data_IF_503260843907
#
_entry.id   IF_503260843907
#
_cell.length_a   1.000
_cell.length_b   1.000
_cell.length_c   1.000
_cell.angle_alpha   90.00
_cell.angle_beta   90.00
_cell.angle_gamma   90.00
#
_symmetry.space_group_name_H-M   'P 1'
#
loop_
_entity.id
_entity.type
_entity.pdbx_description
1 polymer ?
#
# COMPACT_ATOMS: atom_id res chain seq x y z
N UNK A 1 22.24 -28.54 24.31
CA UNK A 1 21.36 -29.02 23.80
C UNK A 1 21.52 -30.37 23.04
N UNK A 2 22.31 -30.13 22.20
CA UNK A 2 22.89 -31.71 21.05
C UNK A 2 23.51 -32.92 21.86
N UNK A 3 24.06 -32.15 23.02
CA UNK A 3 24.76 -33.26 24.12
C UNK A 3 23.40 -33.97 24.47
N UNK A 4 22.21 -33.37 24.98
CA UNK A 4 21.29 -33.85 25.50
C UNK A 4 20.55 -35.09 24.82
N UNK A 5 20.39 -34.51 23.22
CA UNK A 5 20.20 -35.81 22.31
C UNK A 5 20.88 -36.82 21.87
N UNK A 6 21.94 -36.74 22.38
CA UNK A 6 23.29 -37.65 22.20
C UNK A 6 22.89 -38.59 23.43
N UNK A 7 22.75 -37.98 24.25
CA UNK A 7 22.54 -38.83 25.70
C UNK A 7 21.09 -39.29 25.68
N UNK A 8 20.27 -38.43 25.59
CA UNK A 8 18.65 -39.46 24.88
C UNK A 8 18.82 -40.84 24.18
N UNK A 9 19.74 -40.81 22.90
CA UNK A 9 19.97 -41.49 22.06
C UNK A 9 20.44 -43.06 22.64
N UNK A 10 21.56 -42.85 23.33
CA UNK A 10 22.10 -43.63 23.87
C UNK A 10 21.29 -44.28 24.82
N UNK A 11 20.87 -43.54 26.47
CA UNK A 11 19.91 -44.31 26.84
C UNK A 11 18.60 -44.86 26.45
N UNK A 12 18.05 -44.98 24.58
CA UNK A 12 17.52 -45.52 23.72
C UNK A 12 17.70 -47.01 23.50
N UNK A 13 19.15 -47.13 23.26
CA UNK A 13 20.07 -48.58 23.03
C UNK A 13 19.92 -49.62 23.98
N UNK A 14 18.47 -50.14 23.64
CA UNK A 14 18.60 -51.44 23.30
C UNK A 14 18.62 -52.23 24.50
N UNK A 15 17.19 -52.48 25.07
CA UNK A 15 17.09 -54.13 25.63
C UNK A 15 15.67 -54.47 24.20
N UNK A 16 16.38 -55.37 23.55
CA UNK A 16 15.21 -56.73 22.57
C UNK A 16 14.22 -55.48 21.98
N UNK A 17 14.58 -55.33 20.49
CA UNK A 17 13.87 -55.83 19.46
C UNK A 17 14.27 -54.88 17.81
N UNK A 18 15.35 -55.67 16.89
CA UNK A 18 16.14 -54.43 16.09
C UNK A 18 15.33 -54.08 15.29
N UNK A 19 13.91 -53.96 14.85
CA UNK A 19 12.77 -53.53 14.13
C UNK A 19 12.03 -52.55 14.44
N UNK A 20 11.97 -52.20 15.84
CA UNK A 20 11.22 -51.01 16.26
C UNK A 20 11.83 -49.77 16.45
N UNK A 21 13.18 -50.39 16.98
CA UNK A 21 13.87 -49.05 17.40
C UNK A 21 14.36 -47.88 16.03
N UNK A 22 14.87 -48.98 15.06
CA UNK A 22 15.53 -48.03 13.94
C UNK A 22 13.69 -47.11 13.00
N UNK A 23 12.75 -47.69 13.37
CA UNK A 23 11.84 -47.19 12.72
C UNK A 23 11.25 -45.62 13.67
N UNK A 24 11.72 -46.33 14.95
CA UNK A 24 11.08 -44.84 15.75
C UNK A 24 12.58 -43.45 15.71
N UNK A 25 13.60 -44.21 15.82
CA UNK A 25 14.39 -43.29 15.02
C UNK A 25 14.64 -42.46 13.81
N UNK A 26 14.32 -43.52 12.76
CA UNK A 26 13.53 -42.38 11.39
C UNK A 26 12.41 -41.22 11.90
N UNK A 27 11.30 -41.63 12.27
CA UNK A 27 10.32 -41.17 12.43
C UNK A 27 10.75 -39.68 13.22
N UNK A 28 11.60 -40.02 14.57
CA UNK A 28 12.43 -38.69 15.01
C UNK A 28 13.17 -38.13 14.14
N UNK A 29 13.94 -38.48 13.29
CA UNK A 29 15.15 -37.62 12.23
C UNK A 29 13.95 -37.25 11.16
N UNK A 30 13.09 -37.26 11.14
CA UNK A 30 11.73 -36.53 10.01
C UNK A 30 11.48 -35.63 10.87
N UNK A 31 10.87 -35.98 12.05
CA UNK A 31 10.21 -34.70 12.73
C UNK A 31 11.30 -33.74 13.11
N UNK A 32 12.11 -34.15 13.25
CA UNK A 32 13.72 -33.26 13.49
C UNK A 32 13.78 -32.37 12.05
N UNK A 33 13.90 -32.86 11.23
CA UNK A 33 14.36 -32.51 9.57
C UNK A 33 12.79 -31.51 9.34
N UNK A 34 12.18 -31.71 9.43
CA UNK A 34 10.59 -31.07 9.25
C UNK A 34 10.50 -29.70 9.97
N UNK A 35 11.25 -29.95 11.34
CA UNK A 35 11.28 -28.79 12.47
C UNK A 35 11.72 -27.85 11.27
N UNK A 36 13.22 -28.31 11.21
CA UNK A 36 14.20 -27.24 10.43
C UNK A 36 13.43 -26.01 9.11
N UNK A 37 12.95 -27.42 8.64
CA UNK A 37 12.06 -26.79 7.12
C UNK A 37 11.18 -25.87 7.24
N UNK A 38 10.32 -25.75 8.28
CA UNK A 38 9.42 -24.92 8.38
C UNK A 38 9.89 -23.35 9.00
N UNK A 39 10.69 -23.24 9.62
CA UNK A 39 11.33 -22.12 10.54
C UNK A 39 12.15 -21.43 9.35
N UNK A 40 13.20 -22.39 8.38
CA UNK A 40 13.37 -22.08 7.08
C UNK A 40 12.78 -20.75 6.28
N UNK A 41 11.67 -21.74 5.46
CA UNK A 41 10.78 -21.26 5.03
C UNK A 41 10.20 -20.11 5.71
N UNK A 42 10.19 -19.70 6.62
CA UNK A 42 8.99 -18.86 7.65
C UNK A 42 9.87 -17.62 7.52
N UNK A 43 11.65 -17.34 7.62
CA UNK A 43 12.27 -16.58 7.78
C UNK A 43 12.40 -16.15 6.09
N UNK A 44 12.41 -16.92 5.29
CA UNK A 44 13.17 -16.95 3.91
C UNK A 44 11.53 -15.97 3.17
N UNK A 45 10.34 -16.20 3.45
CA UNK A 45 9.23 -15.81 3.19
C UNK A 45 9.00 -14.14 3.65
N UNK A 46 9.21 -14.26 4.94
CA UNK A 46 9.39 -12.58 5.50
C UNK A 46 10.40 -11.99 4.92
N UNK A 47 11.39 -12.49 5.41
CA UNK A 47 12.50 -11.59 4.35
C UNK A 47 12.38 -10.98 3.34
N UNK A 48 12.20 -12.00 2.29
CA UNK A 48 11.89 -11.63 0.68
C UNK A 48 11.05 -10.70 0.75
N UNK A 49 9.53 -10.85 1.13
CA UNK A 49 8.97 -9.17 1.39
C UNK A 49 9.23 -8.01 1.75
N UNK A 50 9.66 -8.39 2.74
CA UNK A 50 10.12 -7.21 3.47
C UNK A 50 11.44 -6.71 2.40
N UNK A 51 12.02 -7.27 2.27
CA UNK A 51 13.30 -6.87 0.66
C UNK A 51 12.13 -6.56 0.13
N UNK A 52 11.37 -6.67 -0.75
CA UNK A 52 10.73 -6.39 -1.89
C UNK A 52 9.92 -4.94 -1.78
N UNK A 53 9.49 -4.47 -0.78
CA UNK A 53 8.52 -3.75 -0.17
C UNK A 53 9.68 -2.66 0.19
N UNK A 54 10.73 -2.67 0.71
CA UNK A 54 11.56 -1.83 0.78
C UNK A 54 12.54 -1.65 -0.06
N UNK A 55 12.58 -1.92 -1.58
CA UNK A 55 13.00 -1.89 -2.57
C UNK A 55 11.94 -1.20 -3.92
N UNK A 56 10.71 -1.21 -3.46
CA UNK A 56 9.51 -0.76 -3.68
C UNK A 56 9.53 0.56 -3.38
N UNK A 57 9.19 0.86 -1.96
CA UNK A 57 9.34 1.99 -1.80
C UNK A 57 10.37 3.22 -2.07
N UNK A 58 12.23 2.25 -1.88
CA UNK A 58 13.08 3.06 -2.28
C UNK A 58 12.86 3.20 -3.78
N UNK A 59 12.19 3.13 -4.59
CA UNK A 59 12.63 3.10 -6.01
C UNK A 59 11.49 4.68 -6.14
N UNK A 60 10.02 4.10 -5.44
CA UNK A 60 9.57 5.54 -5.58
C UNK A 60 10.02 6.74 -5.05
N UNK A 61 10.09 6.47 -3.91
CA UNK A 61 10.75 7.97 -3.43
C UNK A 61 12.06 8.53 -4.29
N UNK A 62 12.73 7.58 -5.31
CA UNK A 62 14.08 8.06 -5.93
C UNK A 62 13.10 9.05 -6.90
N UNK A 63 11.89 7.96 -7.40
CA UNK A 63 11.25 8.90 -8.56
C UNK A 63 10.47 10.19 -7.94
N UNK A 64 9.80 10.30 -7.03
CA UNK A 64 9.25 11.81 -6.92
C UNK A 64 10.41 12.47 -6.29
N UNK A 65 11.73 12.12 -6.41
CA UNK A 65 12.72 13.25 -5.56
C UNK A 65 13.41 13.72 -6.73
N UNK A 66 13.30 12.91 -7.87
CA UNK A 66 13.94 13.45 -9.55
C UNK A 66 12.58 14.53 -9.62
N UNK A 67 11.62 14.48 -9.80
CA UNK A 67 10.22 14.47 -10.24
C UNK A 67 10.43 15.93 -9.39
N UNK A 68 10.34 16.31 -7.81
CA UNK A 68 10.56 17.57 -7.31
C UNK A 68 11.50 18.03 -7.94
N UNK A 69 13.19 17.47 -7.87
CA UNK A 69 13.87 18.39 -8.42
C UNK A 69 13.44 18.97 -10.03
N UNK A 70 12.91 18.81 -10.89
CA UNK A 70 12.42 18.58 -12.06
C UNK A 70 11.96 19.75 -11.52
N UNK A 71 10.74 19.93 -11.07
CA UNK A 71 9.99 21.35 -10.69
C UNK A 71 10.68 22.19 -10.09
N UNK A 72 11.28 22.27 -9.45
CA UNK A 72 12.74 22.95 -8.54
C UNK A 72 13.35 23.76 -10.35
N UNK A 73 13.54 23.00 -10.69
CA UNK A 73 14.62 23.71 -12.00
C UNK A 73 13.61 24.42 -12.68
N UNK A 74 12.28 23.74 -12.84
CA UNK A 74 11.16 24.48 -13.86
C UNK A 74 10.91 25.91 -13.01
N UNK A 75 10.75 26.11 -11.61
CA UNK A 75 10.15 27.04 -10.59
C UNK A 75 11.29 28.62 -10.80
N UNK A 76 12.67 28.17 -11.42
CA UNK A 76 14.01 28.61 -10.97
C UNK A 76 13.84 29.16 -12.65
N UNK A 77 13.08 28.51 -13.53
CA UNK A 77 12.85 29.96 -14.97
C UNK A 77 12.16 30.73 -14.67
N UNK A 78 12.75 31.74 -15.68
CA UNK A 78 12.24 32.82 -16.12
C UNK A 78 10.87 33.09 -16.61
N UNK A 79 10.60 31.81 -16.81
CA UNK A 79 8.97 31.77 -17.76
C UNK A 79 7.97 31.63 -16.64
N UNK A 80 8.76 30.44 -15.39
CA UNK A 80 7.68 30.27 -14.60
C UNK A 80 7.58 32.06 -13.54
N UNK A 81 9.07 32.27 -13.44
CA UNK A 81 8.79 34.15 -12.68
C UNK A 81 7.66 34.43 -13.45
N UNK A 82 8.24 34.53 -14.54
CA UNK A 82 7.16 35.67 -15.41
C UNK A 82 5.21 35.37 -15.20
N UNK A 83 5.02 33.99 -15.45
CA UNK A 83 3.91 33.32 -15.17
C UNK A 83 3.21 33.68 -13.85
N UNK A 84 3.82 33.50 -12.51
CA UNK A 84 3.24 33.86 -11.29
C UNK A 84 3.64 35.65 -11.22
N UNK A 85 4.37 36.16 -11.82
CA UNK A 85 4.07 37.10 -11.64
C UNK A 85 3.24 38.16 -12.40
N UNK A 86 2.50 37.28 -13.57
CA UNK A 86 1.21 37.61 -14.31
C UNK A 86 0.13 37.60 -13.66
N UNK A 87 0.31 36.25 -12.90
CA UNK A 87 -0.99 35.85 -12.17
C UNK A 87 -1.49 36.54 -10.80
N UNK A 88 0.04 36.90 -10.27
CA UNK A 88 0.18 38.12 -9.01
C UNK A 88 -0.46 39.22 -9.02
N UNK A 89 0.00 39.94 -10.62
CA UNK A 89 -0.33 41.59 -10.81
C UNK A 89 -1.75 41.56 -11.58
N UNK A 90 -1.89 40.36 -11.85
CA UNK A 90 -3.31 40.39 -13.11
C UNK A 90 -2.81 41.10 -14.19
N UNK A 91 -1.89 40.69 -14.41
CA UNK A 91 -1.29 41.21 -15.86
C UNK A 91 -1.36 40.16 -17.29
N UNK A 92 -1.90 41.02 -18.35
CA UNK A 92 -1.93 40.05 -19.71
C UNK A 92 -0.77 40.47 -20.07
N UNK A 93 -0.77 39.23 -21.15
CA UNK A 93 0.61 39.39 -22.07
C UNK A 93 0.31 40.08 -23.42
N UNK A 94 1.09 40.62 -24.11
CA UNK A 94 0.93 41.44 -25.37
C UNK A 94 0.28 40.39 -26.15
N UNK A 95 -1.14 40.75 -26.47
CA UNK A 95 -2.07 40.47 -27.34
C UNK A 95 -3.56 39.72 -26.39
N UNK A 96 -3.10 39.59 -25.11
CA UNK A 96 -3.99 38.99 -24.24
C UNK A 96 -5.37 40.28 -23.74
N UNK A 97 -6.74 39.87 -24.05
CA UNK A 97 -7.62 40.77 -23.08
C UNK A 97 -8.07 40.51 -21.85
N UNK A 98 -8.12 41.40 -20.86
CA UNK A 98 -8.72 41.07 -19.58
C UNK A 98 -10.22 41.16 -19.73
N UNK A 99 -10.84 40.07 -19.58
CA UNK A 99 -12.39 39.90 -18.99
C UNK A 99 -12.83 39.84 -17.73
N UNK A 100 -13.64 40.90 -17.27
CA UNK A 100 -14.31 41.23 -15.86
C UNK A 100 -15.81 40.52 -15.94
N UNK A 101 -15.70 39.47 -15.04
CA UNK A 101 -17.45 38.98 -14.86
C UNK A 101 -17.86 39.45 -13.84
N UNK A 102 -18.89 40.44 -14.04
CA UNK A 102 -19.60 41.28 -13.30
C UNK A 102 -20.77 40.42 -13.20
N UNK A 103 -20.81 39.55 -11.55
CA UNK A 103 -21.76 38.84 -11.26
C UNK A 103 -23.32 39.64 -10.79
N UNK A 104 -24.16 39.72 -11.34
CA UNK A 104 -25.30 40.29 -10.90
C UNK A 104 -26.08 39.60 -10.16
N UNK A 105 -25.87 39.84 -8.75
CA UNK A 105 -26.51 38.57 -6.93
C UNK A 105 -28.10 39.19 -7.55
N UNK A 106 -28.95 39.63 -8.50
CA UNK A 106 -30.03 39.85 -8.41
C UNK A 106 -30.65 38.71 -9.39
N UNK A 107 -30.06 37.35 -9.65
CA UNK A 107 -30.59 36.43 -10.44
C UNK A 107 -31.29 35.81 -9.38
N UNK A 108 -32.90 35.91 -9.25
CA UNK A 108 -34.00 35.08 -8.70
C UNK A 108 -33.65 33.51 -8.45
N UNK A 109 -33.55 33.63 -6.93
CA UNK A 109 -33.32 32.00 -6.07
C UNK A 109 -34.43 31.14 -6.21
N UNK A 110 -34.71 30.84 -7.50
CA UNK A 110 -35.70 29.72 -7.40
C UNK A 110 -35.29 28.71 -6.38
N UNK A 111 -35.93 28.28 -5.44
CA UNK A 111 -35.68 27.17 -4.24
C UNK A 111 -35.41 25.84 -4.94
N UNK A 112 -34.19 25.72 -5.00
CA UNK A 112 -33.58 24.00 -5.20
C UNK A 112 -34.28 22.84 -4.16
N UNK A 113 -34.66 23.26 -3.18
CA UNK A 113 -35.35 22.07 -2.29
C UNK A 113 -36.05 21.25 -3.03
N UNK A 114 -37.10 20.95 -3.59
CA UNK A 114 -38.41 20.10 -4.32
C UNK A 114 -37.77 19.41 -4.98
N UNK A 115 -36.49 19.52 -6.28
CA UNK A 115 -36.07 18.83 -6.84
C UNK A 115 -35.23 17.49 -6.17
N UNK A 116 -34.19 18.18 -5.23
CA UNK A 116 -33.23 17.25 -4.67
C UNK A 116 -34.02 16.31 -3.90
N UNK A 117 -34.87 16.99 -2.99
CA UNK A 117 -35.36 15.79 -1.87
C UNK A 117 -36.07 14.59 -2.50
N UNK A 118 -37.40 14.63 -3.62
CA UNK A 118 -37.33 13.74 -4.85
C UNK A 118 -36.25 12.84 -5.04
N UNK A 119 -35.46 13.59 -5.70
CA UNK A 119 -33.96 12.60 -6.13
C UNK A 119 -32.94 12.02 -5.12
N UNK A 120 -33.01 12.40 -3.72
CA UNK A 120 -32.73 11.43 -2.61
C UNK A 120 -33.36 10.41 -1.73
N UNK A 121 -34.55 10.37 -2.01
CA UNK A 121 -35.42 9.98 -1.43
C UNK A 121 -35.99 8.59 -2.50
N UNK A 122 -35.73 8.68 -3.62
CA UNK A 122 -35.81 7.20 -4.64
C UNK A 122 -34.72 6.66 -4.54
N UNK A 123 -33.23 7.85 -4.66
CA UNK A 123 -32.13 6.96 -4.53
C UNK A 123 -31.81 6.13 -3.02
N UNK A 124 -32.27 6.36 -1.89
CA UNK A 124 -32.16 5.51 -0.91
C UNK A 124 -32.82 4.77 -0.51
N UNK A 125 -34.39 4.53 -1.11
CA UNK A 125 -35.86 3.54 -1.09
C UNK A 125 -34.65 2.09 -2.52
N UNK A 126 -34.17 2.54 -3.37
CA UNK A 126 -33.52 2.02 -4.31
C UNK A 126 -32.28 0.92 -3.58
N UNK A 127 -31.45 1.86 -2.97
CA UNK A 127 -30.56 1.70 -2.19
C UNK A 127 -30.80 0.51 -1.29
N UNK A 128 -31.57 0.52 -0.47
CA UNK A 128 -32.29 0.21 0.91
C UNK A 128 -32.55 -1.45 0.21
N UNK A 129 -33.01 -1.24 -0.71
CA UNK A 129 -34.10 -2.69 -1.74
C UNK A 129 -33.07 -3.30 -1.78
N UNK A 130 -31.44 -2.89 -1.62
CA UNK A 130 -30.19 -4.35 -2.07
C UNK A 130 -29.71 -4.70 -0.74
N UNK A 131 -29.86 -4.61 0.55
CA UNK A 131 -29.64 -4.52 1.60
C UNK A 131 -30.48 -5.59 2.37
N UNK A 132 -31.71 -5.25 1.58
CA UNK A 132 -32.93 -5.88 2.66
C UNK A 132 -33.29 -7.55 1.66
N UNK A 133 -31.72 -8.34 1.51
CA UNK A 133 -31.94 -9.58 1.65
C UNK A 133 -31.51 -10.71 2.59
#
# INVERSE_FOLDING_TARGET
>A
MILFLFTFLISFNVEKKGFSALRIFLIALIIYMSGELIFTLHYYFNSTKESRELSIKVSELRAQNEQIKKEIQFANTQEFIEKIARENLMLAKDGETIVYFKWDKNQNSQPVSSQSENFLKKFFDNLLKLFKK
#
